data_IF_017651564560
#
_entry.id   IF_017651564560
#
_cell.length_a   1.000
_cell.length_b   1.000
_cell.length_c   1.000
_cell.angle_alpha   90.00
_cell.angle_beta   90.00
_cell.angle_gamma   90.00
#
_symmetry.space_group_name_H-M   'P 1'
#
loop_
_entity.id
_entity.type
_entity.pdbx_description
1 polymer ?
#
# COMPACT_ATOMS: atom_id res chain seq x y z
N UNK A 1 -1.15 -5.97 -11.35
CA UNK A 1 -0.06 -5.70 -11.96
C UNK A 1 0.65 -4.22 -11.71
N UNK A 2 2.12 -4.81 -10.47
CA UNK A 2 2.08 -3.61 -10.09
C UNK A 2 3.30 -3.16 -11.22
N UNK A 3 3.21 -1.51 -11.05
CA UNK A 3 4.20 -0.50 -11.73
C UNK A 3 4.46 0.71 -11.09
N UNK A 4 5.82 0.88 -11.34
CA UNK A 4 6.12 2.34 -10.52
C UNK A 4 5.49 3.51 -10.59
N UNK A 5 4.14 3.92 -11.18
CA UNK A 5 3.07 4.53 -10.95
C UNK A 5 2.18 4.04 -9.85
N UNK A 6 1.83 3.27 -10.16
CA UNK A 6 1.14 2.68 -9.18
C UNK A 6 1.80 2.47 -7.61
N UNK A 7 2.47 2.08 -7.64
CA UNK A 7 3.55 2.00 -6.20
C UNK A 7 3.59 3.57 -5.45
N UNK A 8 4.21 4.26 -6.74
CA UNK A 8 4.31 5.76 -5.88
C UNK A 8 3.22 6.80 -5.52
N UNK A 9 2.41 6.21 -6.31
CA UNK A 9 0.72 7.21 -5.53
C UNK A 9 -0.09 6.62 -4.46
N UNK A 10 0.58 5.11 -4.44
CA UNK A 10 -0.01 4.62 -3.28
C UNK A 10 0.84 5.19 -1.81
N UNK A 11 2.71 5.14 -2.01
CA UNK A 11 3.30 5.64 -1.16
C UNK A 11 2.84 6.76 -0.66
N UNK A 12 2.74 7.88 -1.98
CA UNK A 12 2.77 9.42 -1.91
C UNK A 12 1.49 9.81 -0.94
N UNK A 13 0.78 9.09 -1.16
CA UNK A 13 -0.66 8.71 -0.08
C UNK A 13 -0.84 7.90 1.44
N UNK A 14 0.13 7.22 1.52
CA UNK A 14 -0.11 6.87 2.87
C UNK A 14 1.51 7.46 3.26
N UNK A 15 2.34 7.68 2.86
CA UNK A 15 3.71 8.65 3.95
C UNK A 15 3.60 10.43 3.61
N UNK A 16 2.34 10.57 2.60
CA UNK A 16 1.94 12.08 2.66
C UNK A 16 2.82 12.76 2.06
N UNK A 17 3.98 12.01 1.24
CA UNK A 17 5.84 12.56 0.83
C UNK A 17 5.12 13.55 -0.31
N UNK A 18 6.18 13.99 -0.85
CA UNK A 18 6.12 14.59 -2.16
C UNK A 18 6.24 13.56 -3.42
N UNK A 19 5.49 13.70 -4.85
CA UNK A 19 5.53 12.66 -5.78
C UNK A 19 7.06 12.44 -6.17
N UNK A 20 7.88 12.81 -5.85
CA UNK A 20 9.14 12.82 -6.28
C UNK A 20 9.90 11.95 -5.13
N UNK A 21 9.57 12.07 -4.13
CA UNK A 21 9.88 11.45 -3.19
C UNK A 21 9.22 9.87 -3.18
N UNK A 22 8.13 9.97 -3.33
CA UNK A 22 7.10 8.62 -3.13
C UNK A 22 7.80 8.18 -4.65
N UNK A 23 7.75 8.14 -5.80
CA UNK A 23 8.45 7.61 -7.10
C UNK A 23 10.24 7.29 -6.83
N UNK A 24 11.08 7.97 -6.14
CA UNK A 24 12.31 7.64 -5.70
C UNK A 24 11.85 6.01 -4.86
N UNK A 25 11.13 6.57 -3.60
CA UNK A 25 10.99 4.99 -3.18
C UNK A 25 10.24 3.88 -3.70
N UNK A 26 9.54 4.11 -4.34
CA UNK A 26 8.69 3.00 -5.65
C UNK A 26 9.73 2.47 -6.33
N UNK A 27 10.66 3.06 -6.78
CA UNK A 27 11.36 2.93 -7.80
C UNK A 27 12.70 1.57 -6.88
N UNK A 28 13.11 2.41 -5.82
CA UNK A 28 13.73 1.33 -4.75
C UNK A 28 13.59 0.40 -4.44
N UNK A 29 12.19 0.25 -4.18
CA UNK A 29 10.85 -1.04 -4.02
C UNK A 29 11.40 -2.06 -5.09
N UNK A 30 11.06 -1.45 -6.11
CA UNK A 30 10.94 -2.25 -7.28
C UNK A 30 12.14 -2.72 -7.54
N UNK A 31 13.51 -1.88 -6.90
CA UNK A 31 14.54 -2.69 -7.99
C UNK A 31 15.45 -3.80 -6.98
N UNK A 32 14.57 -4.01 -5.85
CA UNK A 32 14.69 -5.13 -5.00
C UNK A 32 13.93 -6.33 -5.43
N UNK A 33 12.36 -5.94 -6.02
CA UNK A 33 11.31 -6.78 -6.11
C UNK A 33 11.44 -7.22 -7.36
N UNK A 34 11.95 -6.75 -8.60
CA UNK A 34 12.15 -6.66 -10.13
C UNK A 34 10.41 -7.30 -10.13
N UNK A 35 10.11 -8.27 -10.91
CA UNK A 35 9.02 -8.59 -11.29
C UNK A 35 8.23 -9.61 -10.40
N UNK A 36 8.86 -9.66 -9.32
CA UNK A 36 8.26 -10.35 -7.86
C UNK A 36 7.16 -10.20 -7.28
N UNK A 37 6.48 -10.89 -6.38
CA UNK A 37 5.57 -9.55 -5.13
C UNK A 37 6.37 -9.84 -3.62
N UNK A 38 7.41 -11.01 -3.85
CA UNK A 38 7.75 -11.69 -2.19
C UNK A 38 8.92 -11.65 -3.01
N UNK A 39 10.04 -11.37 -1.83
CA UNK A 39 11.58 -11.15 -1.90
C UNK A 39 12.06 -11.92 -0.36
N UNK A 40 12.90 -12.40 0.13
CA UNK A 40 13.98 -12.64 1.30
C UNK A 40 14.19 -11.44 1.80
N UNK A 41 13.90 -11.68 3.20
CA UNK A 41 15.09 -10.54 4.09
C UNK A 41 16.29 -10.24 3.95
N UNK A 42 17.24 -11.03 3.24
CA UNK A 42 18.71 -11.65 3.08
C UNK A 42 18.97 -10.75 1.82
N UNK A 43 17.87 -10.85 0.63
CA UNK A 43 18.21 -9.91 -0.41
C UNK A 43 18.28 -8.22 -0.15
N UNK A 44 18.09 -7.72 1.33
CA UNK A 44 18.09 -6.20 1.21
C UNK A 44 19.42 -5.55 1.96
N UNK A 45 19.61 -4.86 1.41
CA UNK A 45 21.15 -4.28 1.66
C UNK A 45 20.58 -3.39 3.41
N UNK A 46 21.33 -3.38 4.39
CA UNK A 46 21.04 -3.20 5.35
C UNK A 46 20.67 -1.24 5.23
N UNK A 47 21.45 -0.86 4.53
CA UNK A 47 20.87 0.79 4.43
C UNK A 47 18.84 0.92 3.66
N UNK A 48 18.95 -0.25 3.05
CA UNK A 48 17.28 -0.30 2.50
C UNK A 48 16.42 -0.50 3.57
N UNK A 49 16.69 -1.11 4.77
CA UNK A 49 15.67 -2.01 5.67
C UNK A 49 14.48 -0.76 6.18
N UNK A 50 14.97 0.11 6.47
CA UNK A 50 14.68 1.10 6.75
C UNK A 50 13.50 1.37 6.17
N UNK A 51 13.66 1.39 4.65
CA UNK A 51 12.32 1.71 3.47
C UNK A 51 11.08 0.56 4.24
N UNK A 52 11.41 -0.99 3.83
CA UNK A 52 10.66 -1.34 4.51
C UNK A 52 9.63 -2.04 5.33
N UNK A 53 10.66 -1.70 6.29
CA UNK A 53 9.91 -1.01 7.67
C UNK A 53 8.66 -0.10 7.48
N UNK A 54 9.34 0.86 6.97
CA UNK A 54 8.22 2.13 7.09
C UNK A 54 7.64 1.88 5.84
N UNK A 55 7.12 1.04 5.03
CA UNK A 55 6.46 0.93 3.80
C UNK A 55 5.38 -0.31 4.73
N UNK A 56 5.72 -1.18 5.69
CA UNK A 56 4.93 -1.62 6.31
C UNK A 56 4.04 -1.18 7.23
N UNK A 57 4.75 -0.07 8.11
CA UNK A 57 3.68 0.61 9.16
C UNK A 57 2.83 1.49 8.36
N UNK A 58 3.06 1.67 7.18
CA UNK A 58 2.07 2.38 5.92
C UNK A 58 1.06 1.43 5.28
N UNK A 59 1.24 -0.16 5.87
CA UNK A 59 0.29 -0.95 5.31
C UNK A 59 0.67 -1.07 3.70
N UNK A 60 1.91 -0.99 2.86
CA UNK A 60 1.91 -1.28 1.79
C UNK A 60 2.79 -3.10 1.60
N UNK A 61 3.25 -2.57 2.50
CA UNK A 61 3.87 -4.47 2.58
C UNK A 61 3.98 -5.22 4.14
N UNK A 62 3.98 -6.37 3.56
CA UNK A 62 3.65 -7.74 4.74
C UNK A 62 4.91 -8.28 5.53
N UNK A 63 5.26 -8.10 6.20
CA UNK A 63 6.66 -9.55 6.70
C UNK A 63 5.95 -10.69 6.59
N UNK A 64 6.38 -11.85 6.87
CA UNK A 64 6.28 -13.15 7.10
C UNK A 64 7.22 -13.55 7.44
N UNK A 65 7.17 -14.84 8.10
CA UNK A 65 8.33 -16.05 8.41
C UNK A 65 8.01 -17.63 8.56
N UNK A 66 9.03 -18.01 7.98
CA UNK A 66 8.73 -19.91 8.13
C UNK A 66 10.21 -20.77 8.44
N UNK A 67 9.73 -21.46 9.22
CA UNK A 67 11.08 -22.58 9.61
C UNK A 67 10.57 -23.34 9.02
N UNK A 68 12.30 -23.96 8.71
CA UNK A 68 12.53 -25.08 7.93
C UNK A 68 13.14 -26.26 8.42
N UNK A 69 13.38 -27.35 8.52
CA UNK A 69 14.25 -28.30 9.21
C UNK A 69 15.21 -28.80 8.15
N UNK A 70 16.06 -28.16 8.39
CA UNK A 70 17.39 -28.79 7.38
C UNK A 70 17.70 -30.10 7.94
N UNK A 71 18.49 -30.59 6.85
CA UNK A 71 18.73 -32.12 6.93
C UNK A 71 19.95 -32.40 8.05
N UNK A 72 20.46 -31.28 8.53
CA UNK A 72 21.32 -31.82 10.03
C UNK A 72 20.48 -31.10 10.94
N UNK A 73 18.99 -31.60 11.22
CA UNK A 73 18.27 -31.27 12.32
C UNK A 73 18.21 -29.67 12.74
N UNK A 74 18.57 -29.37 12.35
CA UNK A 74 18.55 -27.56 12.79
C UNK A 74 17.31 -26.66 11.97
N UNK A 75 17.41 -26.35 12.70
CA UNK A 75 15.84 -25.45 12.57
C UNK A 75 16.18 -24.15 11.69
N UNK A 76 15.85 -23.40 10.50
CA UNK A 76 16.26 -22.47 9.87
C UNK A 76 15.32 -21.78 9.57
N UNK A 77 15.32 -20.51 10.17
CA UNK A 77 13.76 -19.48 9.82
C UNK A 77 14.31 -18.27 8.92
N UNK A 78 13.59 -18.66 7.62
CA UNK A 78 13.64 -17.44 6.69
C UNK A 78 12.65 -16.52 6.99
N UNK A 79 13.07 -15.28 6.52
CA UNK A 79 12.19 -13.88 6.33
C UNK A 79 11.70 -13.58 5.14
N UNK A 80 10.59 -13.32 4.80
CA UNK A 80 9.67 -13.24 3.34
C UNK A 80 9.07 -10.91 3.73
N UNK A 81 9.26 -10.72 2.45
CA UNK A 81 8.85 -9.29 2.69
C UNK A 81 7.54 -9.21 1.04
N UNK A 82 6.59 -9.02 1.11
CA UNK A 82 5.34 -9.32 0.69
C UNK A 82 4.50 -8.07 -0.06
N UNK A 83 4.46 -7.65 -1.33
CA UNK A 83 3.68 -6.36 -1.65
C UNK A 83 2.42 -6.83 -1.83
N UNK A 84 1.35 -5.98 -1.44
CA UNK A 84 0.02 -6.99 -0.76
C UNK A 84 -0.80 -5.95 -1.73
N UNK A 85 -1.44 -6.57 -2.72
CA UNK A 85 -1.51 -5.93 -4.55
C UNK A 85 -3.36 -5.22 -3.88
N UNK A 86 -3.73 -6.41 -3.12
CA UNK A 86 -5.02 -6.29 -3.13
C UNK A 86 -5.67 -4.52 -2.30
N UNK A 87 -4.61 -4.39 -1.22
CA UNK A 87 -4.44 -3.39 -0.54
C UNK A 87 -3.84 -1.96 -1.23
N UNK A 88 -2.85 -2.20 -2.43
CA UNK A 88 -2.63 -1.40 -3.29
C UNK A 88 -4.11 -0.92 -4.04
N UNK A 89 -4.89 -1.95 -4.75
CA UNK A 89 -6.16 -1.75 -5.45
C UNK A 89 -6.96 -0.95 -4.48
N UNK A 90 -7.57 -1.62 -3.57
CA UNK A 90 -8.28 -0.69 -2.52
C UNK A 90 -7.73 0.53 -1.98
N UNK A 91 -6.86 0.98 -1.98
CA UNK A 91 -6.14 2.37 -1.74
C UNK A 91 -6.63 3.17 -3.03
N UNK A 92 -6.06 2.23 -4.43
CA UNK A 92 -6.66 3.71 -5.47
C UNK A 92 -7.85 3.52 -6.13
N UNK A 93 -8.88 2.79 -5.94
CA UNK A 93 -10.36 2.58 -6.00
C UNK A 93 -11.08 3.72 -5.08
N UNK A 94 -10.63 3.76 -3.74
CA UNK A 94 -11.23 4.64 -2.44
C UNK A 94 -11.54 6.23 -3.55
N UNK A 95 -10.38 6.53 -4.14
CA UNK A 95 -10.18 7.99 -4.95
C UNK A 95 -11.23 7.99 -6.16
N UNK A 96 -12.06 7.27 -6.70
CA UNK A 96 -13.33 6.99 -7.73
C UNK A 96 -14.56 7.77 -6.59
N UNK A 97 -14.48 7.77 -5.30
CA UNK A 97 -15.33 8.06 -4.44
C UNK A 97 -15.37 9.79 -3.69
N UNK A 98 -14.30 10.28 -4.37
CA UNK A 98 -14.26 11.94 -4.26
C UNK A 98 -14.42 12.57 -5.37
N UNK A 99 -15.64 12.07 -6.17
CA UNK A 99 -16.68 12.75 -6.22
C UNK A 99 -17.43 13.86 -5.68
N UNK A 100 -17.73 15.22 -6.14
CA UNK A 100 -18.68 15.93 -5.01
C UNK A 100 -19.38 15.70 -4.12
N UNK A 101 -19.60 15.85 -2.87
CA UNK A 101 -20.43 15.25 -1.88
C UNK A 101 -21.80 14.71 -2.00
N UNK A 102 -22.21 13.75 -1.78
CA UNK A 102 -23.64 13.27 -2.29
C UNK A 102 -24.78 14.51 -2.06
N UNK A 103 -24.60 14.78 -1.06
CA UNK A 103 -25.56 15.64 -0.49
C UNK A 103 -25.34 17.06 -1.68
N UNK A 104 -23.95 17.36 -2.28
CA UNK A 104 -24.29 18.49 -3.01
C UNK A 104 -25.30 18.57 -4.75
N UNK A 105 -25.34 16.96 -4.49
CA UNK A 105 -25.87 16.53 -6.16
C UNK A 105 -28.04 16.38 -5.87
N UNK A 106 -27.87 17.02 -4.49
CA UNK A 106 -29.68 16.42 -3.77
C UNK A 106 -30.01 18.04 -4.17
N UNK A 107 -31.87 17.96 -5.12
CA UNK A 107 -31.54 19.36 -5.82
C UNK A 107 -32.44 20.38 -4.22
N UNK A 108 -32.68 21.57 -4.23
CA UNK A 108 -33.30 22.22 -2.90
C UNK A 108 -33.63 22.32 -2.15
N UNK A 109 -35.04 21.22 -3.10
CA UNK A 109 -36.09 20.97 -2.60
C UNK A 109 -35.89 19.29 -1.60
N UNK A 110 -35.24 19.01 -1.57
CA UNK A 110 -34.71 17.86 -0.71
C UNK A 110 -34.14 18.48 0.60
N UNK A 111 -33.92 19.12 0.52
CA UNK A 111 -33.67 19.93 2.30
C UNK A 111 -34.96 20.84 2.53
N UNK A 112 -35.93 20.92 1.73
CA UNK A 112 -37.16 21.57 2.46
C UNK A 112 -38.10 20.81 3.21
N UNK A 113 -38.05 21.00 4.42
CA UNK A 113 -39.21 20.39 5.50
C UNK A 113 -40.38 20.67 5.20
N UNK A 114 -41.31 19.89 4.21
CA UNK A 114 -42.12 19.70 4.25
C UNK A 114 -43.53 20.67 5.19
N UNK A 115 -44.18 21.74 5.46
CA UNK A 115 -44.88 22.33 6.10
C UNK A 115 -46.12 21.76 6.41
N UNK A 116 -46.23 21.46 7.95
CA UNK A 116 -47.12 20.62 8.72
C UNK A 116 -48.21 20.65 8.07
N UNK A 117 -49.05 19.90 7.85
CA UNK A 117 -50.53 20.36 7.22
C UNK A 117 -51.25 20.36 8.68
N UNK A 118 -52.11 21.86 8.72
CA UNK A 118 -52.73 21.89 9.81
C UNK A 118 -54.14 21.17 9.63
#
# INVERSE_FOLDING_TARGET
MINLAKLARAIERRLGVPPGDASAKAKRLLDYFGFRTVIIDNAIASEDRKLFYELQDAGLLRSSWETVLLLSGRNWRIFYWEIVEADLDRLLVENRKTGEPLYERLPDEAWGHSPATT
#
